data_IF_898157560851
#
_entry.id   IF_898157560851
#
_cell.length_a   1.000
_cell.length_b   1.000
_cell.length_c   1.000
_cell.angle_alpha   90.00
_cell.angle_beta   90.00
_cell.angle_gamma   90.00
#
_symmetry.space_group_name_H-M   'P 1'
#
loop_
_entity.id
_entity.type
_entity.pdbx_description
1 polymer ?
#
# COMPACT_ATOMS: atom_id res chain seq x y z
N UNK A 1 6.17 34.68 20.63
CA UNK A 1 5.39 34.59 19.37
C UNK A 1 6.14 34.61 17.91
N UNK A 2 7.63 35.14 17.98
CA UNK A 2 8.02 35.01 16.37
C UNK A 2 9.33 33.69 16.49
N UNK A 3 9.66 33.48 17.53
CA UNK A 3 11.19 32.16 17.70
C UNK A 3 10.63 30.55 17.25
N UNK A 4 8.88 30.79 17.07
CA UNK A 4 8.91 29.21 16.57
C UNK A 4 8.65 29.05 15.48
N UNK A 5 8.95 29.86 14.80
CA UNK A 5 8.54 29.61 13.36
C UNK A 5 9.66 29.27 12.63
N UNK A 6 11.09 29.65 13.19
CA UNK A 6 12.71 29.20 12.88
C UNK A 6 13.19 27.51 12.17
N UNK A 7 12.86 26.60 12.98
CA UNK A 7 12.83 25.07 13.50
C UNK A 7 11.69 24.49 12.80
N UNK A 8 11.41 24.54 11.49
CA UNK A 8 10.26 23.80 10.83
C UNK A 8 10.80 22.03 11.24
N UNK A 9 9.87 21.57 11.76
CA UNK A 9 10.16 19.97 12.01
C UNK A 9 9.60 19.23 11.02
N UNK A 10 9.41 19.90 9.65
CA UNK A 10 8.71 19.62 8.98
C UNK A 10 9.30 20.01 7.51
N UNK A 11 10.26 20.15 7.39
CA UNK A 11 10.53 20.54 5.99
C UNK A 11 10.55 19.51 4.92
N UNK A 12 10.12 18.63 5.84
CA UNK A 12 10.48 17.09 4.95
C UNK A 12 8.93 16.60 4.21
N UNK A 13 7.72 17.14 4.24
CA UNK A 13 6.19 16.70 5.15
C UNK A 13 5.81 15.47 3.51
N UNK A 14 6.75 15.74 2.47
CA UNK A 14 6.39 14.96 1.62
C UNK A 14 6.99 13.59 1.44
N UNK A 15 8.00 14.17 1.65
CA UNK A 15 9.13 12.34 1.42
C UNK A 15 8.55 11.61 2.88
N UNK A 16 8.11 12.33 4.02
CA UNK A 16 7.60 11.85 4.91
C UNK A 16 6.31 10.69 4.75
N UNK A 17 5.17 11.26 3.44
CA UNK A 17 4.15 10.96 3.01
C UNK A 17 4.45 9.52 2.61
N UNK A 18 5.18 9.50 1.30
CA UNK A 18 5.79 8.01 0.47
C UNK A 18 6.53 7.42 1.51
N UNK A 19 6.83 7.68 2.58
CA UNK A 19 6.93 6.71 3.44
C UNK A 19 6.45 6.28 4.34
N UNK A 20 4.90 7.01 4.92
CA UNK A 20 3.84 6.54 5.38
C UNK A 20 3.01 5.64 4.12
N UNK A 21 3.16 6.21 2.89
CA UNK A 21 2.25 5.06 2.14
C UNK A 21 3.04 3.62 1.91
N UNK A 22 3.95 3.53 2.10
CA UNK A 22 5.07 2.26 1.89
C UNK A 22 5.31 1.40 3.47
N UNK A 23 5.09 2.33 4.13
CA UNK A 23 4.38 1.85 5.56
C UNK A 23 3.50 1.00 5.74
N UNK A 24 2.61 1.71 4.90
CA UNK A 24 1.27 1.35 4.93
C UNK A 24 0.69 0.14 4.06
N UNK A 25 1.31 0.22 3.18
CA UNK A 25 0.83 -0.91 2.04
C UNK A 25 1.92 -1.92 2.38
N UNK A 26 3.17 -2.19 3.33
CA UNK A 26 3.37 -3.38 3.88
C UNK A 26 2.91 -3.88 4.64
N UNK A 27 2.07 -2.86 6.00
CA UNK A 27 1.02 -3.33 6.92
C UNK A 27 -0.49 -4.25 6.04
N UNK A 28 -0.29 -3.92 4.89
CA UNK A 28 -1.42 -4.78 4.07
C UNK A 28 -1.23 -5.65 3.70
N UNK A 29 0.00 -5.71 2.80
CA UNK A 29 0.59 -6.98 2.56
C UNK A 29 0.88 -7.78 3.59
N UNK A 30 0.83 -8.02 4.65
CA UNK A 30 1.23 -8.22 5.64
C UNK A 30 -0.15 -8.72 6.10
N UNK A 31 -0.87 -7.94 6.51
CA UNK A 31 -2.40 -8.50 6.67
C UNK A 31 -2.57 -9.53 6.04
N UNK A 32 -3.18 -9.29 4.66
CA UNK A 32 -3.56 -10.47 3.63
C UNK A 32 -2.72 -11.73 3.80
N UNK A 33 -1.11 -11.46 4.10
CA UNK A 33 -0.21 -12.92 4.82
C UNK A 33 -0.55 -13.35 5.86
N UNK A 34 -1.07 -12.79 6.65
CA UNK A 34 -1.54 -13.51 8.12
C UNK A 34 -2.91 -14.01 7.96
N UNK A 35 -3.74 -13.42 7.38
CA UNK A 35 -4.73 -14.31 6.55
C UNK A 35 -4.90 -15.10 5.55
N UNK A 36 -4.02 -15.40 5.26
CA UNK A 36 -3.53 -16.65 4.44
C UNK A 36 -3.11 -17.76 5.23
N UNK A 37 -2.26 -17.37 6.08
CA UNK A 37 -1.51 -18.54 6.69
C UNK A 37 -2.84 -18.96 7.82
N UNK A 38 -3.50 -18.08 8.71
CA UNK A 38 -4.45 -18.29 9.29
C UNK A 38 -5.52 -19.67 8.63
N UNK A 39 -5.78 -19.45 7.14
CA UNK A 39 -6.81 -20.27 6.60
C UNK A 39 -5.93 -21.48 6.37
N UNK A 40 -4.85 -21.63 6.11
CA UNK A 40 -3.93 -22.76 5.33
C UNK A 40 -3.35 -23.38 7.32
N UNK A 41 -3.85 -22.84 8.13
CA UNK A 41 -3.44 -24.02 9.32
C UNK A 41 -4.85 -24.60 9.86
N UNK A 42 -4.51 -25.83 10.14
CA UNK A 42 -5.50 -26.74 10.42
C UNK A 42 -6.83 -26.23 11.64
N UNK A 43 -8.14 -26.34 11.83
CA UNK A 43 -8.41 -25.50 12.50
C UNK A 43 -8.34 -25.51 14.12
N UNK A 44 -7.54 -26.56 14.25
CA UNK A 44 -7.49 -26.77 15.72
C UNK A 44 -5.88 -26.36 16.05
N UNK A 45 -5.44 -25.74 15.05
CA UNK A 45 -3.99 -24.64 15.30
C UNK A 45 -3.78 -23.79 14.89
N UNK A 46 -5.24 -22.86 14.58
CA UNK A 46 -5.32 -21.58 14.37
C UNK A 46 -5.91 -20.76 15.29
N UNK A 47 -4.70 -19.69 15.91
CA UNK A 47 -5.01 -18.97 16.90
C UNK A 47 -5.26 -17.55 16.26
N UNK A 48 -6.04 -16.59 16.91
CA UNK A 48 -6.21 -15.27 17.01
C UNK A 48 -5.08 -14.33 16.68
N UNK A 49 -4.12 -14.81 17.66
CA UNK A 49 -2.72 -14.10 17.41
C UNK A 49 -1.78 -14.48 15.98
N UNK A 50 -2.08 -14.81 15.28
CA UNK A 50 -1.65 -15.33 13.97
C UNK A 50 -2.65 -13.96 12.74
N UNK A 51 -3.43 -13.44 13.13
CA UNK A 51 -4.02 -12.52 12.48
C UNK A 51 -3.58 -10.82 12.32
N UNK A 52 -3.07 -10.42 11.66
CA UNK A 52 -2.02 -9.02 11.91
C UNK A 52 -3.40 -7.92 11.52
N UNK A 53 -3.82 -7.02 12.09
CA UNK A 53 -4.15 -5.92 11.65
C UNK A 53 -6.06 -6.18 11.24
N UNK A 54 -6.41 -7.35 12.11
CA UNK A 54 -8.03 -8.01 11.75
C UNK A 54 -8.07 -9.02 12.71
N UNK A 55 -9.30 -9.04 13.13
CA UNK A 55 -9.99 -10.37 14.10
C UNK A 55 -10.32 -11.40 12.82
N UNK A 56 -10.98 -12.11 13.59
CA UNK A 56 -11.27 -13.36 12.78
C UNK A 56 -12.60 -13.23 12.13
N UNK A 57 -13.39 -12.70 12.68
CA UNK A 57 -14.67 -12.06 12.16
C UNK A 57 -14.64 -10.64 11.25
N UNK A 58 -13.58 -10.62 11.33
CA UNK A 58 -13.23 -9.25 10.01
C UNK A 58 -12.25 -9.40 9.41
N UNK A 59 -12.09 -10.85 9.06
CA UNK A 59 -10.88 -10.96 7.92
C UNK A 59 -11.60 -10.80 6.71
N UNK A 60 -13.23 -11.20 6.41
CA UNK A 60 -13.94 -11.14 5.13
C UNK A 60 -13.94 -9.64 4.28
N UNK A 61 -14.40 -8.87 5.88
CA UNK A 61 -15.04 -7.16 5.39
C UNK A 61 -12.98 -6.66 5.06
N UNK A 62 -12.24 -7.31 5.83
CA UNK A 62 -10.89 -6.87 5.61
C UNK A 62 -10.23 -7.08 4.19
N UNK A 63 -10.35 -8.42 3.64
CA UNK A 63 -9.96 -8.65 2.36
C UNK A 63 -10.83 -7.51 1.32
N UNK A 64 -12.16 -7.61 1.74
CA UNK A 64 -12.78 -6.91 0.86
C UNK A 64 -12.45 -5.39 0.32
N UNK A 65 -11.91 -4.59 1.59
CA UNK A 65 -11.27 -3.05 0.89
C UNK A 65 -9.60 -3.15 0.89
N UNK A 66 -9.45 -4.16 0.80
CA UNK A 66 -7.75 -4.41 0.30
C UNK A 66 -8.02 -3.35 -1.43
N UNK A 67 -8.53 -3.60 -1.94
CA UNK A 67 -8.81 -2.51 -3.50
C UNK A 67 -9.00 -1.02 -2.88
N UNK A 68 -9.83 -0.95 -2.37
CA UNK A 68 -9.91 0.55 -1.47
C UNK A 68 -8.59 1.27 -0.65
N UNK A 69 -7.95 0.81 -0.51
CA UNK A 69 -6.74 0.73 0.94
C UNK A 69 -5.80 1.31 -0.47
N UNK A 70 -5.36 -0.06 -1.44
CA UNK A 70 -4.59 0.30 -2.34
C UNK A 70 -4.95 1.36 -3.34
N UNK A 71 -5.93 1.72 -3.78
CA UNK A 71 -6.64 3.20 -4.64
C UNK A 71 -5.82 4.48 -3.70
N UNK A 72 -6.42 4.00 -2.63
CA UNK A 72 -5.88 5.13 -1.52
C UNK A 72 -4.91 5.80 -1.52
N UNK A 73 -4.08 4.65 -1.04
CA UNK A 73 -2.20 4.68 -1.02
C UNK A 73 -1.91 5.04 -1.99
N UNK A 74 -2.16 4.46 -3.12
CA UNK A 74 -1.58 5.22 -4.42
C UNK A 74 -2.02 6.78 -4.90
N UNK A 75 -3.76 6.75 -5.14
CA UNK A 75 -3.86 8.23 -5.57
C UNK A 75 -4.36 9.58 -4.51
N UNK A 76 -4.04 9.27 -3.72
CA UNK A 76 -4.56 10.36 -2.54
C UNK A 76 -3.24 10.46 -1.75
N UNK A 77 -2.12 9.15 -1.11
CA UNK A 77 -1.51 9.51 -0.24
C UNK A 77 0.26 9.63 -1.27
N UNK A 78 0.56 8.51 -2.14
CA UNK A 78 1.77 8.42 -2.67
C UNK A 78 1.83 9.61 -3.66
N UNK A 79 1.02 9.82 -4.74
CA UNK A 79 1.26 10.57 -5.74
C UNK A 79 1.24 11.83 -5.76
N UNK A 80 0.11 12.70 -4.69
CA UNK A 80 0.02 14.02 -4.53
C UNK A 80 1.80 13.92 -3.85
N UNK A 81 1.71 13.18 -2.72
CA UNK A 81 2.94 13.50 -2.13
C UNK A 81 4.64 13.39 -2.66
N UNK A 82 5.04 12.45 -4.33
CA UNK A 82 5.65 12.31 -4.92
C UNK A 82 5.30 14.30 -5.61
N UNK A 83 4.68 14.46 -6.38
CA UNK A 83 4.52 16.05 -7.01
C UNK A 83 4.66 17.05 -5.87
N UNK A 84 4.62 17.01 -4.57
CA UNK A 84 4.98 17.92 -3.56
C UNK A 84 6.15 17.73 -3.15
N UNK A 85 7.12 17.24 -3.61
CA UNK A 85 8.97 16.55 -3.48
C UNK A 85 9.46 18.43 -3.74
N UNK A 86 8.73 18.56 -4.65
CA UNK A 86 9.75 20.37 -5.20
C UNK A 86 9.35 20.95 -4.24
N UNK A 87 8.76 20.91 -2.95
CA UNK A 87 9.21 21.45 -1.50
C UNK A 87 10.08 21.18 -0.58
N UNK A 88 10.80 20.25 -0.61
CA UNK A 88 11.66 19.53 -0.27
C UNK A 88 12.92 19.23 -0.73
N UNK A 89 12.66 20.13 -2.14
CA UNK A 89 14.66 20.24 -2.83
C UNK A 89 14.69 19.51 -4.18
N UNK A 90 13.78 18.31 -4.53
CA UNK A 90 13.27 17.38 -5.51
C UNK A 90 13.11 18.16 -6.60
N UNK A 91 14.19 18.26 -7.89
CA UNK A 91 14.01 18.78 -9.48
C UNK A 91 12.86 18.58 -9.58
N UNK A 92 11.93 19.35 -10.27
CA UNK A 92 10.60 19.08 -10.82
C UNK A 92 11.01 17.66 -11.88
N UNK A 93 12.18 18.66 -12.70
CA UNK A 93 11.88 17.31 -14.23
C UNK A 93 12.69 16.07 -13.65
N UNK A 94 12.99 15.68 -12.89
CA UNK A 94 13.30 14.00 -12.13
C UNK A 94 11.93 13.97 -11.64
N UNK A 95 10.92 14.58 -10.50
CA UNK A 95 9.70 14.17 -10.24
C UNK A 95 8.77 13.48 -11.56
N UNK A 96 8.83 14.66 -12.63
CA UNK A 96 7.87 14.50 -13.57
C UNK A 96 8.21 13.51 -14.30
N UNK A 97 9.68 13.05 -14.74
CA UNK A 97 10.56 11.49 -15.38
C UNK A 97 10.35 10.36 -14.37
N UNK A 98 10.57 10.43 -13.31
CA UNK A 98 9.83 9.49 -11.88
C UNK A 98 8.51 9.13 -12.13
N UNK A 99 7.63 9.91 -12.05
CA UNK A 99 5.96 9.93 -12.31
C UNK A 99 5.86 9.05 -13.64
N UNK A 100 6.62 9.23 -14.69
CA UNK A 100 6.02 8.48 -15.68
C UNK A 100 6.23 7.40 -16.18
N UNK A 101 7.30 7.13 -15.12
CA UNK A 101 8.12 5.55 -15.30
C UNK A 101 6.95 4.58 -14.26
N UNK A 102 6.49 5.18 -13.30
CA UNK A 102 5.71 4.58 -12.38
C UNK A 102 3.99 4.39 -12.84
N UNK A 103 3.83 5.46 -13.64
CA UNK A 103 2.66 5.61 -13.91
C UNK A 103 2.08 4.33 -14.72
N UNK A 104 2.62 3.65 -15.68
CA UNK A 104 1.69 2.20 -16.33
C UNK A 104 2.01 1.57 -15.13
N UNK A 105 2.57 1.17 -14.24
CA UNK A 105 2.13 0.33 -12.97
C UNK A 105 0.99 0.54 -12.30
N UNK A 106 0.82 1.62 -12.04
CA UNK A 106 -0.07 2.52 -11.55
C UNK A 106 -1.32 2.38 -11.60
N UNK A 107 -2.01 2.54 -13.35
CA UNK A 107 -2.96 2.39 -13.79
C UNK A 107 -3.61 0.94 -13.85
N UNK A 108 -2.34 0.05 -13.85
CA UNK A 108 -2.47 -1.23 -14.45
C UNK A 108 -3.01 -1.69 -12.56
N UNK A 109 -2.14 -1.44 -11.69
CA UNK A 109 -2.42 -1.59 -10.19
C UNK A 109 -4.35 -0.96 -9.86
N UNK A 110 -4.48 0.02 -10.19
CA UNK A 110 -5.87 0.36 -10.35
C UNK A 110 -6.87 0.20 -11.11
N UNK A 111 -6.77 -0.79 -11.92
CA UNK A 111 -7.23 -1.15 -12.96
C UNK A 111 -7.75 -2.84 -12.46
N UNK A 112 -6.80 -3.13 -12.03
CA UNK A 112 -7.08 -4.73 -11.34
C UNK A 112 -7.66 -4.92 -9.91
N UNK A 113 -7.20 -3.22 -9.11
CA UNK A 113 -8.26 -3.00 -7.80
C UNK A 113 -9.96 -3.08 -8.23
N UNK A 114 -10.09 -2.17 -9.35
CA UNK A 114 -11.51 -2.38 -9.75
C UNK A 114 -12.24 -3.96 -10.22
N UNK A 115 -11.48 -4.53 -10.35
CA UNK A 115 -11.72 -6.03 -11.47
C UNK A 115 -11.87 -6.87 -10.53
N UNK A 116 -10.89 -6.63 -9.09
CA UNK A 116 -11.19 -7.72 -8.19
C UNK A 116 -11.98 -7.05 -6.90
N UNK A 117 -12.26 -5.79 -6.84
CA UNK A 117 -13.70 -5.24 -6.22
C UNK A 117 -14.74 -5.38 -6.76
N UNK A 118 -14.93 -5.53 -8.01
CA UNK A 118 -16.50 -6.26 -8.67
C UNK A 118 -16.58 -7.59 -8.53
N UNK A 119 -15.47 -8.47 -8.36
CA UNK A 119 -15.32 -10.13 -8.20
C UNK A 119 -15.25 -10.54 -6.75
N UNK A 120 -15.37 -9.68 -5.89
CA UNK A 120 -15.09 -10.19 -4.50
C UNK A 120 -16.32 -9.62 -3.87
N UNK A 121 -16.64 -8.60 -4.45
CA UNK A 121 -18.23 -7.64 -3.64
C UNK A 121 -19.13 -8.81 -3.32
N UNK A 122 -19.85 -9.54 -3.92
CA UNK A 122 -20.70 -10.48 -3.30
C UNK A 122 -20.02 -11.58 -2.50
N UNK A 123 -19.02 -12.46 -2.55
CA UNK A 123 -18.65 -13.26 -2.16
C UNK A 123 -16.87 -13.28 -2.02
N UNK A 124 -16.18 -13.45 -0.65
CA UNK A 124 -15.23 -13.44 -0.72
C UNK A 124 -14.66 -15.24 -0.47
N UNK A 125 -15.52 -16.27 -1.02
CA UNK A 125 -15.13 -17.45 -0.55
C UNK A 125 -13.97 -18.16 -1.89
N UNK A 126 -14.19 -17.39 -3.11
CA UNK A 126 -13.09 -17.60 -3.75
C UNK A 126 -11.65 -17.65 -3.53
N UNK A 127 -11.35 -16.28 -3.07
CA UNK A 127 -10.41 -15.48 -2.36
C UNK A 127 -9.99 -16.33 -1.20
N UNK A 128 -10.72 -17.09 -0.53
CA UNK A 128 -10.08 -17.99 0.45
C UNK A 128 -9.49 -19.19 0.49
N UNK A 129 -10.18 -20.15 -1.05
CA UNK A 129 -9.37 -20.96 -1.74
C UNK A 129 -7.78 -20.54 -2.27
N UNK A 130 -8.23 -19.07 -2.95
CA UNK A 130 -6.64 -18.84 -3.36
C UNK A 130 -5.85 -18.70 -2.69
N UNK A 131 -6.27 -18.00 -1.59
CA UNK A 131 -5.24 -17.56 0.01
C UNK A 131 -4.59 -18.48 0.42
N UNK A 132 -5.69 -20.15 0.28
CA UNK A 132 -5.21 -21.48 1.01
C UNK A 132 -4.05 -21.88 -0.45
N UNK A 133 -4.13 -22.00 -1.56
CA UNK A 133 -3.29 -22.20 -2.89
C UNK A 133 -1.84 -21.51 -3.22
N UNK A 134 -1.98 -19.97 -2.51
CA UNK A 134 -0.82 -19.70 -2.86
C UNK A 134 -1.55 -18.29 -4.57
N UNK A 135 -2.47 -18.73 -4.43
CA UNK A 135 -3.03 -18.26 -5.76
C UNK A 135 -3.66 -16.74 -5.92
N UNK A 136 -3.77 -16.07 -4.83
CA UNK A 136 -4.37 -15.18 -4.49
C UNK A 136 -4.18 -13.83 -5.49
N UNK A 137 -5.40 -13.23 -5.66
CA UNK A 137 -5.17 -11.95 -6.68
C UNK A 137 -4.66 -10.47 -5.95
N UNK A 138 -5.55 -11.00 -4.70
CA UNK A 138 -5.35 -9.61 -3.85
C UNK A 138 -3.74 -9.46 -3.38
N UNK A 139 -3.50 -10.86 -2.98
CA UNK A 139 -1.85 -11.10 -2.36
C UNK A 139 -0.81 -10.61 -3.29
N UNK A 140 -0.98 -10.86 -5.01
CA UNK A 140 -0.08 -9.99 -5.72
C UNK A 140 -0.29 -9.04 -5.56
N UNK A 141 -1.75 -8.18 -6.08
CA UNK A 141 -1.90 -7.06 -5.90
C UNK A 141 -1.20 -5.87 -4.92
N UNK A 142 -1.45 -6.52 -3.74
CA UNK A 142 -0.66 -5.83 -2.79
C UNK A 142 0.85 -5.88 -2.59
N UNK A 143 1.39 -6.77 -3.31
CA UNK A 143 2.99 -7.04 -3.42
C UNK A 143 3.26 -5.66 -4.35
N UNK A 144 2.02 -5.76 -6.04
CA UNK A 144 2.59 -4.84 -6.73
C UNK A 144 2.35 -3.40 -6.28
N UNK A 145 1.14 -3.20 -5.78
CA UNK A 145 1.37 -1.83 -4.79
C UNK A 145 2.58 -1.58 -4.20
N UNK A 146 2.73 -2.53 -3.23
CA UNK A 146 3.93 -1.97 -2.13
C UNK A 146 5.65 -1.93 -3.07
N UNK A 147 5.84 -2.48 -3.89
CA UNK A 147 6.90 -2.50 -5.44
C UNK A 147 6.54 -1.23 -6.12
N UNK A 148 5.91 -0.80 -5.93
CA UNK A 148 5.22 0.70 -6.30
C UNK A 148 6.26 2.25 -5.61
N UNK A 149 5.45 1.57 -3.96
CA UNK A 149 5.82 2.57 -3.44
C UNK A 149 7.54 2.39 -2.46
N UNK A 150 7.70 1.13 -2.46
CA UNK A 150 9.40 0.91 -2.39
C UNK A 150 10.42 1.72 -3.74
N UNK A 151 9.73 1.68 -4.72
CA UNK A 151 10.27 2.50 -5.68
C UNK A 151 10.73 3.73 -5.54
N UNK A 152 8.98 4.69 -5.09
CA UNK A 152 9.17 5.93 -4.40
C UNK A 152 9.70 6.07 -3.35
N UNK A 153 9.85 5.43 -2.41
CA UNK A 153 10.93 5.65 -1.23
C UNK A 153 12.21 5.69 -1.89
N UNK A 154 12.72 4.83 -2.83
CA UNK A 154 14.23 4.35 -3.25
C UNK A 154 14.56 6.04 -3.99
N UNK A 155 13.62 6.75 -5.11
CA UNK A 155 13.59 7.80 -4.90
C UNK A 155 13.68 8.89 -4.77
N UNK A 156 12.93 8.70 -3.14
CA UNK A 156 13.38 10.03 -2.16
C UNK A 156 14.93 9.67 -1.53
N UNK A 157 15.07 8.56 -1.37
CA UNK A 157 16.52 8.32 -1.27
C UNK A 157 17.70 9.06 -2.05
N UNK A 158 17.31 8.53 -3.18
CA UNK A 158 18.17 9.19 -4.03
C UNK A 158 18.74 10.55 -4.14
N UNK A 159 17.62 11.39 -4.18
CA UNK A 159 17.44 12.69 -3.79
C UNK A 159 17.82 13.07 -2.48
N UNK A 160 18.24 12.35 -1.40
CA UNK A 160 18.68 12.75 0.32
C UNK A 160 17.33 13.06 0.74
N UNK A 161 16.37 13.07 0.84
CA UNK A 161 14.90 14.02 0.90
C UNK A 161 14.05 12.83 1.97
N UNK A 162 14.83 11.81 2.21
CA UNK A 162 14.54 10.85 3.24
C UNK A 162 15.99 10.09 3.59
#
# INVERSE_FOLDING_TARGET
MRERKTSYPFDRISAYKVRESDDNLQHNLRTVRSIAEYLRARPGDRRSSMLVGCAEEDKAYRLKRVPEIIARELGYNLIPALEALTLDGVPEADIITFLQSIKPQVDRVLAECDAIQMATSRSIKSEYADLKAGESALAALCADALDIAEQAVAFCKGHGVL
#
